data_IF_082389483204
#
_entry.id   IF_082389483204
#
_cell.length_a   1.000
_cell.length_b   1.000
_cell.length_c   1.000
_cell.angle_alpha   90.00
_cell.angle_beta   90.00
_cell.angle_gamma   90.00
#
_symmetry.space_group_name_H-M   'P 1'
#
loop_
_entity.id
_entity.type
_entity.pdbx_description
1 polymer ?
#
# COMPACT_ATOMS: atom_id res chain seq x y z
N UNK A 1 -11.79 -32.36 10.12
CA UNK A 1 -11.10 -31.54 11.23
C UNK A 1 -10.83 -30.15 10.26
N UNK A 2 -12.15 -28.74 9.82
CA UNK A 2 -11.82 -27.96 9.82
C UNK A 2 -10.91 -27.31 10.62
N UNK A 3 -9.82 -26.63 10.18
CA UNK A 3 -8.96 -25.70 10.92
C UNK A 3 -9.15 -24.34 10.54
N UNK A 4 -10.48 -23.65 9.83
CA UNK A 4 -10.48 -22.42 9.60
C UNK A 4 -10.56 -21.77 10.87
N UNK A 5 -9.51 -21.06 11.22
CA UNK A 5 -10.09 -20.24 12.01
C UNK A 5 -10.64 -18.94 12.04
N UNK A 6 -12.20 -18.88 12.34
CA UNK A 6 -12.67 -17.75 12.21
C UNK A 6 -12.48 -16.40 12.67
N UNK A 7 -11.78 -15.42 12.01
CA UNK A 7 -11.70 -14.12 13.24
C UNK A 7 -12.84 -14.39 14.49
N UNK A 8 -11.90 -14.32 15.76
CA UNK A 8 -13.16 -13.48 16.57
C UNK A 8 -14.42 -12.81 16.54
N UNK A 9 -15.72 -12.80 16.62
CA UNK A 9 -16.67 -12.28 16.72
C UNK A 9 -15.93 -10.25 16.73
N UNK A 10 -15.55 -10.32 17.69
CA UNK A 10 -14.96 -9.05 18.03
C UNK A 10 -14.01 -8.08 16.82
N UNK A 11 -13.25 -8.92 16.16
CA UNK A 11 -12.50 -8.57 14.83
C UNK A 11 -13.12 -7.87 14.29
N UNK A 12 -14.51 -7.76 13.81
CA UNK A 12 -15.66 -6.68 12.87
C UNK A 12 -16.35 -6.26 13.74
N UNK A 13 -16.40 -4.68 13.38
CA UNK A 13 -17.18 -3.76 14.36
C UNK A 13 -17.27 -2.66 12.98
N UNK A 14 -18.93 -2.45 12.81
CA UNK A 14 -19.09 -1.25 11.83
C UNK A 14 -18.73 -2.02 10.73
N UNK A 15 -19.02 -2.92 10.29
CA UNK A 15 -18.40 -3.40 8.17
C UNK A 15 -16.63 -2.75 8.44
N UNK A 16 -15.64 -2.43 9.79
CA UNK A 16 -14.51 -3.26 9.67
C UNK A 16 -14.01 -4.15 10.33
N UNK A 17 -13.06 -4.48 9.80
CA UNK A 17 -11.69 -6.10 10.12
C UNK A 17 -11.22 -4.89 10.92
N UNK A 18 -10.96 -4.83 12.60
CA UNK A 18 -10.66 -3.89 13.97
C UNK A 18 -9.28 -4.33 13.62
N UNK A 19 -8.69 -3.47 14.07
CA UNK A 19 -6.82 -3.74 14.66
C UNK A 19 -6.97 -4.33 15.48
N UNK A 20 -5.44 -4.85 15.86
CA UNK A 20 -5.21 -6.07 16.28
C UNK A 20 -5.93 -7.45 16.39
N UNK A 21 -6.58 -8.31 15.55
CA UNK A 21 -6.90 -9.07 15.53
C UNK A 21 -5.68 -10.62 16.11
N UNK A 22 -5.48 -10.27 17.16
CA UNK A 22 -4.27 -10.89 17.31
C UNK A 22 -4.08 -12.58 16.90
N UNK A 23 -3.30 -12.67 16.29
CA UNK A 23 -3.16 -14.14 15.63
C UNK A 23 -1.65 -14.62 16.36
N UNK A 24 -1.23 -15.62 17.27
CA UNK A 24 -0.37 -15.87 17.12
C UNK A 24 0.28 -16.59 15.93
N UNK A 25 2.15 -15.75 15.71
CA UNK A 25 2.48 -16.00 14.53
C UNK A 25 2.58 -17.20 13.61
N UNK A 26 1.88 -16.96 12.45
CA UNK A 26 1.77 -17.99 11.23
C UNK A 26 0.54 -18.84 11.88
N UNK A 27 -0.48 -18.99 12.87
CA UNK A 27 -1.35 -19.95 12.91
C UNK A 27 -2.76 -19.62 11.93
N UNK A 28 -2.80 -18.69 11.47
CA UNK A 28 -4.29 -18.18 10.32
C UNK A 28 -3.38 -18.21 8.87
N UNK A 29 -3.80 -19.87 8.49
CA UNK A 29 -3.08 -19.84 6.69
C UNK A 29 -4.22 -19.78 5.42
N UNK A 30 -5.68 -19.40 5.71
CA UNK A 30 -6.94 -18.63 5.22
C UNK A 30 -7.94 -17.63 6.05
N UNK A 31 -8.17 -16.74 5.32
CA UNK A 31 -9.29 -16.25 6.03
C UNK A 31 -10.25 -15.70 4.66
N UNK A 32 -11.32 -16.01 4.82
CA UNK A 32 -12.10 -15.20 3.88
C UNK A 32 -13.17 -13.75 4.59
N UNK A 33 -12.53 -12.75 3.68
CA UNK A 33 -13.13 -11.56 4.47
C UNK A 33 -14.75 -11.35 4.01
N UNK A 34 -15.61 -11.27 4.80
CA UNK A 34 -16.97 -10.50 4.39
C UNK A 34 -17.23 -10.01 3.71
N UNK A 35 -18.39 -10.00 2.41
CA UNK A 35 -18.30 -9.19 1.69
C UNK A 35 -18.75 -8.16 1.60
N UNK A 36 -19.64 -7.71 3.16
CA UNK A 36 -19.87 -6.40 3.56
C UNK A 36 -19.26 -5.35 4.46
N UNK A 37 -17.89 -5.82 4.63
CA UNK A 37 -16.55 -5.09 4.80
C UNK A 37 -15.86 -4.30 3.74
N UNK A 38 -16.37 -2.92 4.50
CA UNK A 38 -15.54 -1.62 3.73
C UNK A 38 -14.27 -1.12 4.17
N UNK A 39 -13.61 -1.44 5.57
CA UNK A 39 -12.37 -1.60 5.84
C UNK A 39 -11.85 -2.40 6.47
N UNK A 40 -10.14 -2.71 6.10
CA UNK A 40 -9.24 -3.37 6.68
C UNK A 40 -8.65 -2.63 7.96
N UNK A 41 -8.47 -2.71 8.95
CA UNK A 41 -8.06 -2.22 10.10
C UNK A 41 -6.66 -2.41 9.95
N UNK A 42 -5.40 -0.99 10.58
CA UNK A 42 -3.92 -1.23 11.59
C UNK A 42 -3.67 -2.73 12.22
N UNK A 43 -2.63 -3.44 11.54
CA UNK A 43 -2.33 -4.59 11.98
C UNK A 43 -3.53 -5.57 11.57
N UNK A 44 -4.54 -5.48 10.97
CA UNK A 44 -5.79 -6.65 11.05
C UNK A 44 -5.45 -8.34 10.85
N UNK A 45 -4.34 -8.16 9.73
CA UNK A 45 -2.89 -9.53 9.47
C UNK A 45 -2.38 -9.58 9.86
N UNK A 46 -2.03 -8.63 10.17
CA UNK A 46 -0.47 -8.33 10.71
C UNK A 46 0.18 -9.43 11.32
N UNK A 47 1.60 -10.54 10.60
CA UNK A 47 2.35 -11.69 10.79
C UNK A 47 1.80 -13.34 10.81
N UNK A 48 0.29 -13.28 10.25
CA UNK A 48 -0.54 -13.98 9.75
C UNK A 48 0.64 -14.86 9.04
N UNK A 49 -0.16 -16.30 9.05
CA UNK A 49 0.13 -17.21 8.07
C UNK A 49 -0.56 -17.19 6.64
N UNK A 50 -1.19 -16.41 6.02
CA UNK A 50 -2.27 -16.83 5.01
C UNK A 50 -0.85 -16.49 4.28
N UNK A 51 -1.46 -17.68 3.01
CA UNK A 51 -0.96 -17.81 1.81
C UNK A 51 -1.36 -17.09 0.88
N UNK A 52 -2.74 -16.72 0.59
CA UNK A 52 -3.13 -15.95 -0.29
C UNK A 52 -4.55 -15.10 0.57
N UNK A 53 -5.02 -14.29 -0.29
CA UNK A 53 -6.27 -13.22 0.37
C UNK A 53 -6.95 -12.79 -0.71
N UNK A 54 -8.43 -12.78 -1.16
CA UNK A 54 -9.27 -12.19 -1.52
C UNK A 54 -9.83 -11.10 -1.04
N UNK A 55 -9.74 -10.00 -1.26
CA UNK A 55 -9.93 -8.81 -0.81
C UNK A 55 -11.35 -8.42 -1.78
N UNK A 56 -12.57 -8.45 -0.81
CA UNK A 56 -14.16 -7.88 -1.54
C UNK A 56 -13.95 -6.92 -2.30
N UNK A 57 -14.63 -6.64 -2.96
CA UNK A 57 -15.62 -5.54 -3.81
C UNK A 57 -16.48 -4.69 -2.86
N UNK A 58 -16.25 -3.44 -2.18
CA UNK A 58 -16.47 -2.82 -1.11
C UNK A 58 -15.83 -2.17 -0.17
N UNK A 59 -14.84 -3.02 0.01
CA UNK A 59 -13.18 -2.25 0.92
C UNK A 59 -12.88 -0.92 0.02
N UNK A 60 -12.35 -0.33 0.73
CA UNK A 60 -12.24 1.27 0.49
C UNK A 60 -11.15 1.13 1.25
N UNK A 61 -10.48 1.33 2.32
CA UNK A 61 -9.41 1.04 2.79
C UNK A 61 -8.29 0.22 3.42
N UNK A 62 -7.36 0.29 3.30
CA UNK A 62 -6.14 -0.90 3.66
C UNK A 62 -5.52 -0.09 4.78
N UNK A 63 -5.30 -0.19 6.15
CA UNK A 63 -5.32 0.14 7.12
C UNK A 63 -3.48 0.00 7.23
N UNK A 64 -2.60 0.81 8.25
CA UNK A 64 -1.22 0.56 8.50
C UNK A 64 -1.15 -0.66 8.67
N UNK A 65 0.20 -1.24 8.02
CA UNK A 65 0.46 -2.44 8.57
C UNK A 65 -0.11 -3.82 8.47
N UNK A 66 -1.59 -3.23 7.97
CA UNK A 66 -2.86 -4.43 7.50
C UNK A 66 -2.21 -5.96 7.49
N UNK A 67 -1.42 -6.10 6.48
CA UNK A 67 -0.29 -7.19 5.88
C UNK A 67 1.03 -7.22 6.29
N UNK A 68 1.31 -6.62 7.75
CA UNK A 68 2.68 -6.38 7.73
C UNK A 68 3.53 -8.33 8.12
N UNK A 69 4.65 -8.16 7.98
CA UNK A 69 5.20 -9.36 7.69
C UNK A 69 4.13 -10.85 7.91
N UNK A 70 3.39 -10.49 6.81
CA UNK A 70 2.84 -12.00 6.32
C UNK A 70 3.73 -12.83 5.35
N UNK A 71 4.66 -13.57 5.76
CA UNK A 71 6.08 -14.00 5.64
C UNK A 71 5.47 -15.38 4.60
N UNK A 72 4.26 -15.58 4.35
CA UNK A 72 3.59 -16.66 3.71
C UNK A 72 3.11 -16.18 2.14
N UNK A 73 2.14 -14.89 2.33
CA UNK A 73 1.50 -14.27 1.54
C UNK A 73 2.34 -14.14 0.57
N UNK A 74 1.90 -14.86 -0.80
CA UNK A 74 2.51 -14.85 -1.61
C UNK A 74 1.60 -14.40 -3.14
N UNK A 75 0.04 -14.34 -2.73
CA UNK A 75 -1.09 -13.94 -3.75
C UNK A 75 -1.89 -12.83 -3.08
N UNK A 76 -2.39 -11.70 -3.62
CA UNK A 76 -3.47 -11.08 -2.81
C UNK A 76 -4.01 -10.10 -4.06
N UNK A 77 -5.18 -10.47 -4.16
CA UNK A 77 -6.63 -9.62 -5.04
C UNK A 77 -6.93 -8.25 -4.00
N UNK A 78 -6.72 -7.10 -4.78
CA UNK A 78 -7.14 -5.97 -4.46
C UNK A 78 -7.99 -5.37 -5.49
N UNK A 79 -9.18 -5.45 -5.29
CA UNK A 79 -10.00 -4.72 -6.03
C UNK A 79 -9.82 -3.05 -6.40
N UNK A 80 -10.09 -2.80 -7.54
CA UNK A 80 -10.66 -1.40 -7.87
C UNK A 80 -11.27 -0.69 -6.42
N UNK A 81 -12.21 -0.99 -5.98
CA UNK A 81 -13.06 -0.52 -4.82
C UNK A 81 -12.05 0.45 -3.53
N UNK A 82 -11.08 -0.71 -3.51
CA UNK A 82 -9.57 -0.04 -2.43
C UNK A 82 -9.44 1.74 -3.26
N UNK A 83 -9.77 2.61 -2.72
CA UNK A 83 -9.24 3.98 -2.87
C UNK A 83 -8.18 4.87 -2.03
N UNK A 84 -7.55 3.87 -0.70
CA UNK A 84 -6.87 4.47 -0.11
C UNK A 84 -6.06 3.00 0.74
N UNK A 85 -4.23 2.99 0.58
CA UNK A 85 -3.95 1.78 1.23
C UNK A 85 -3.15 3.09 2.19
N UNK A 86 -2.45 2.48 3.29
CA UNK A 86 -2.08 3.34 4.53
C UNK A 86 -0.54 2.82 4.79
N UNK A 87 0.44 3.77 5.22
CA UNK A 87 2.02 3.29 5.05
C UNK A 87 1.99 1.76 5.40
N UNK A 88 2.94 1.04 4.46
CA UNK A 88 3.41 -0.03 5.48
C UNK A 88 2.33 -1.36 5.30
N UNK A 89 1.60 -0.99 4.61
CA UNK A 89 -0.24 -2.29 4.50
C UNK A 89 0.66 -3.47 4.34
N UNK A 90 1.56 -3.51 3.32
CA UNK A 90 2.41 -5.19 2.82
C UNK A 90 3.77 -5.20 3.61
N UNK A 91 4.28 -4.21 4.01
CA UNK A 91 5.17 -4.27 4.36
C UNK A 91 6.21 -5.56 4.67
N UNK A 92 6.79 -5.82 4.45
CA UNK A 92 8.04 -7.40 4.77
C UNK A 92 6.93 -8.57 4.73
N UNK A 93 5.79 -7.97 3.46
CA UNK A 93 5.15 -9.61 3.44
C UNK A 93 5.86 -10.39 2.15
N UNK A 94 5.56 -11.59 1.90
CA UNK A 94 5.95 -12.75 0.72
C UNK A 94 5.56 -11.56 -0.41
N UNK A 95 4.31 -11.42 -1.00
CA UNK A 95 3.88 -10.89 -1.66
C UNK A 95 4.44 -9.40 -2.40
N UNK A 96 4.80 -8.33 -1.59
CA UNK A 96 5.48 -6.99 -1.87
C UNK A 96 6.62 -8.10 -2.35
N UNK A 97 7.57 -8.58 -1.51
CA UNK A 97 8.93 -9.04 -1.55
C UNK A 97 9.42 -9.68 -2.96
N UNK A 98 8.38 -10.59 -3.36
CA UNK A 98 8.52 -11.32 -4.74
C UNK A 98 7.99 -9.98 -6.09
N UNK A 99 7.41 -9.32 -5.38
CA UNK A 99 7.16 -8.21 -7.01
C UNK A 99 8.88 -7.78 -6.79
N UNK A 100 9.05 -7.27 -5.60
CA UNK A 100 10.48 -6.40 -5.41
C UNK A 100 11.57 -6.81 -5.96
N UNK A 101 11.54 -8.12 -5.64
CA UNK A 101 12.56 -9.11 -6.51
C UNK A 101 12.54 -9.70 -7.86
N UNK A 102 11.61 -9.48 -8.49
CA UNK A 102 10.88 -9.83 -9.51
C UNK A 102 11.64 -9.14 -10.75
N UNK A 103 12.40 -8.93 -11.41
CA UNK A 103 13.31 -8.00 -12.62
C UNK A 103 12.42 -7.93 -13.54
N UNK A 104 11.34 -8.92 -13.69
CA UNK A 104 10.19 -8.83 -15.30
C UNK A 104 9.29 -7.73 -14.65
N UNK A 105 8.88 -7.74 -13.09
CA UNK A 105 7.65 -7.16 -12.83
C UNK A 105 7.61 -5.43 -13.14
N UNK A 106 6.95 -4.74 -13.20
CA UNK A 106 6.88 -2.99 -13.17
C UNK A 106 7.62 -2.91 -11.95
N UNK A 107 8.46 -1.34 -12.58
CA UNK A 107 9.32 -0.62 -11.69
C UNK A 107 8.34 0.11 -10.32
N UNK A 108 7.02 0.13 -10.61
CA UNK A 108 5.76 0.66 -10.04
C UNK A 108 4.68 -0.51 -9.87
N UNK A 109 4.31 -0.21 -8.54
CA UNK A 109 3.57 -1.45 -7.99
C UNK A 109 2.08 -0.38 -7.57
N UNK A 110 0.95 -0.65 -8.54
CA UNK A 110 -0.56 0.21 -8.84
C UNK A 110 -1.19 -0.81 -8.59
N UNK A 111 -1.98 -0.83 -7.43
CA UNK A 111 -3.04 -1.45 -6.90
C UNK A 111 -4.49 -0.92 -6.39
N UNK A 112 -5.70 -1.56 -6.80
CA UNK A 112 -7.07 -0.95 -6.03
C UNK A 112 -7.23 0.40 -7.54
N UNK A 113 -8.10 1.64 -7.01
CA UNK A 113 -8.26 2.47 -7.92
C UNK A 113 -6.81 3.31 -8.35
N UNK A 114 -6.42 3.06 -8.70
CA UNK A 114 -4.68 3.70 -9.42
C UNK A 114 -3.72 4.14 -8.33
N UNK A 115 -4.00 3.22 -7.04
CA UNK A 115 -3.04 3.76 -6.04
C UNK A 115 -1.89 3.10 -6.27
N UNK A 116 -0.81 3.72 -6.28
CA UNK A 116 1.05 3.56 -6.35
C UNK A 116 1.16 3.06 -5.18
N UNK A 117 1.94 2.25 -4.43
CA UNK A 117 2.35 1.68 -3.46
C UNK A 117 3.59 1.62 -2.60
N UNK A 118 4.14 1.43 -4.02
CA UNK A 118 5.37 0.81 -4.19
C UNK A 118 6.45 1.22 -5.47
N UNK A 119 7.88 2.22 -5.69
CA UNK A 119 8.86 2.12 -6.43
C UNK A 119 9.68 0.98 -5.96
N UNK A 120 10.10 0.30 -7.39
CA UNK A 120 11.45 0.03 -7.22
C UNK A 120 12.55 0.40 -8.44
N UNK A 121 12.45 1.06 -9.29
CA UNK A 121 13.40 1.35 -10.22
C UNK A 121 14.30 2.14 -9.85
N UNK A 122 15.67 2.54 -10.29
CA UNK A 122 16.75 3.49 -9.78
C UNK A 122 16.92 4.66 -10.74
N UNK A 123 15.92 4.93 -11.66
CA UNK A 123 16.09 5.67 -12.55
C UNK A 123 16.11 7.49 -11.44
N UNK A 124 16.99 8.25 -12.32
CA UNK A 124 16.99 9.78 -10.91
C UNK A 124 16.01 10.62 -11.47
N UNK A 125 15.08 10.47 -12.68
CA UNK A 125 14.22 11.35 -13.47
C UNK A 125 12.98 10.48 -13.30
N UNK A 126 12.21 9.94 -12.38
CA UNK A 126 11.04 9.11 -12.44
C UNK A 126 9.75 9.75 -13.09
N UNK A 127 9.18 9.09 -14.45
CA UNK A 127 8.25 9.28 -14.70
C UNK A 127 6.71 8.43 -14.38
N UNK A 128 6.06 9.26 -13.35
CA UNK A 128 4.86 8.32 -12.52
C UNK A 128 3.66 8.03 -13.69
N UNK A 129 3.45 6.67 -14.18
CA UNK A 129 2.63 6.14 -14.75
C UNK A 129 0.93 7.25 -15.20
N UNK A 130 0.45 7.20 -16.03
CA UNK A 130 -0.89 7.58 -16.52
C UNK A 130 -2.17 7.14 -15.45
N UNK A 131 -2.00 6.00 -15.16
CA UNK A 131 -2.85 5.15 -14.54
C UNK A 131 -3.00 5.21 -12.90
N UNK A 132 -2.18 6.06 -12.17
CA UNK A 132 -2.02 6.53 -11.27
C UNK A 132 -2.56 7.72 -10.70
N UNK A 133 -3.65 7.76 -10.06
CA UNK A 133 -4.64 8.18 -9.10
C UNK A 133 -3.64 8.97 -7.96
N UNK A 134 -3.24 8.21 -7.35
CA UNK A 134 -2.98 8.27 -5.48
C UNK A 134 -1.68 7.96 -5.61
N UNK A 135 -0.59 8.99 -5.02
CA UNK A 135 0.35 8.47 -4.54
C UNK A 135 0.43 8.06 -2.90
N UNK A 136 0.73 6.68 -2.43
CA UNK A 136 0.43 6.31 -1.21
C UNK A 136 1.67 7.00 -0.26
N UNK A 137 1.41 6.88 0.71
CA UNK A 137 2.02 7.80 2.02
C UNK A 137 3.53 6.66 2.09
N UNK A 138 4.59 7.38 1.87
CA UNK A 138 5.76 6.75 2.17
C UNK A 138 6.50 6.46 1.26
N UNK A 139 5.89 6.21 -0.28
CA UNK A 139 5.82 5.67 -1.25
C UNK A 139 7.21 5.80 -2.13
N UNK A 140 8.11 6.86 -1.93
CA UNK A 140 9.18 7.01 -2.27
C UNK A 140 10.67 7.42 -1.04
N UNK A 141 9.95 7.76 -0.51
CA UNK A 141 10.74 7.56 1.41
C UNK A 141 12.47 7.44 1.03
N UNK A 142 13.17 8.79 1.31
CA UNK A 142 14.54 8.01 1.17
C UNK A 142 15.20 7.87 -0.18
N UNK A 143 14.72 8.01 -0.80
CA UNK A 143 14.67 8.03 -2.63
C UNK A 143 15.86 8.91 -2.87
N UNK A 144 17.31 8.88 -2.39
CA UNK A 144 18.30 10.49 -2.68
C UNK A 144 18.53 9.69 -4.23
N UNK A 145 18.22 9.06 -4.85
CA UNK A 145 18.77 8.68 -6.64
C UNK A 145 17.78 9.83 -7.13
N UNK A 146 16.40 10.06 -6.65
CA UNK A 146 16.16 10.73 -7.58
C UNK A 146 16.06 12.08 -7.76
N UNK A 147 16.50 12.97 -8.37
CA UNK A 147 16.51 14.48 -9.04
C UNK A 147 15.86 15.04 -9.24
N UNK A 148 14.54 14.34 -10.32
CA UNK A 148 13.65 14.86 -10.51
C UNK A 148 12.34 13.91 -10.63
N UNK A 149 11.03 14.60 -10.61
CA UNK A 149 9.91 13.95 -11.05
C UNK A 149 8.42 14.14 -11.67
N UNK A 150 7.95 13.58 -13.04
CA UNK A 150 6.99 14.07 -13.56
C UNK A 150 5.51 13.44 -12.72
N UNK A 151 5.07 13.91 -12.60
CA UNK A 151 3.28 13.48 -11.63
C UNK A 151 2.40 13.47 -13.05
N UNK A 152 1.63 12.85 -13.27
CA UNK A 152 0.51 12.97 -14.45
C UNK A 152 -0.63 14.20 -13.96
N UNK A 153 -1.38 14.03 -15.23
CA UNK A 153 -2.70 14.93 -14.37
C UNK A 153 -3.68 14.10 -13.69
N UNK A 154 -3.92 12.36 -14.07
CA UNK A 154 -4.44 11.77 -12.71
C UNK A 154 -4.62 11.75 -11.73
N UNK A 155 -3.30 11.87 -11.16
CA UNK A 155 -2.95 12.17 -9.77
C UNK A 155 -3.85 13.40 -8.94
N UNK A 156 -4.36 12.93 -7.75
CA UNK A 156 -5.21 13.88 -7.56
C UNK A 156 -4.64 13.78 -6.19
N UNK A 157 -3.76 12.93 -5.24
CA UNK A 157 -3.84 12.78 -4.33
C UNK A 157 -2.42 12.49 -3.88
N UNK A 158 -1.85 12.72 -3.36
CA UNK A 158 -0.27 12.38 -2.77
C UNK A 158 -0.05 12.09 -0.87
N UNK A 159 0.22 11.16 -0.52
CA UNK A 159 0.05 10.68 1.16
C UNK A 159 0.92 11.13 1.67
N UNK A 160 1.26 11.01 3.30
CA UNK A 160 2.02 11.63 3.99
C UNK A 160 3.29 11.30 3.86
N UNK A 161 4.22 12.04 4.24
CA UNK A 161 5.27 11.44 3.68
C UNK A 161 5.99 10.95 2.50
N UNK A 162 5.32 10.83 1.88
CA UNK A 162 5.49 10.16 0.25
C UNK A 162 6.84 10.31 -0.74
N UNK A 163 7.41 11.79 -0.88
CA UNK A 163 8.35 12.03 -0.67
C UNK A 163 9.75 12.72 0.07
N UNK A 164 9.50 12.09 1.59
CA UNK A 164 10.02 12.43 2.48
C UNK A 164 11.83 11.81 2.70
N UNK A 165 12.77 12.73 2.98
CA UNK A 165 14.06 12.53 2.77
C UNK A 165 14.46 12.62 1.02
N UNK A 166 13.64 12.36 0.04
CA UNK A 166 14.24 12.47 -1.13
C UNK A 166 15.13 13.41 -1.21
N UNK A 167 16.17 13.82 -0.71
CA UNK A 167 17.50 14.82 -0.69
C UNK A 167 18.14 15.69 -1.80
N UNK A 168 17.82 14.78 -2.76
CA UNK A 168 18.35 15.64 -3.82
C UNK A 168 17.35 15.47 -5.17
N UNK A 169 16.29 15.64 -5.09
CA UNK A 169 14.62 16.17 -5.45
C UNK A 169 14.85 17.63 -5.81
N UNK A 170 14.95 18.17 -6.68
CA UNK A 170 15.07 19.51 -7.23
C UNK A 170 14.07 20.17 -8.28
N UNK A 171 13.03 18.69 -8.91
CA UNK A 171 12.33 19.35 -9.66
C UNK A 171 11.05 18.10 -9.69
N UNK A 172 9.97 19.20 -9.93
CA UNK A 172 8.75 18.07 -10.25
C UNK A 172 8.05 18.76 -10.94
N UNK A 173 7.38 18.40 -11.95
CA UNK A 173 6.79 18.68 -13.55
C UNK A 173 5.32 17.91 -13.43
N UNK A 174 4.27 18.60 -13.99
CA UNK A 174 2.88 18.19 -13.77
C UNK A 174 2.13 18.63 -12.62
N UNK A 175 1.12 17.30 -12.17
CA UNK A 175 0.44 17.60 -11.13
C UNK A 175 -0.35 18.32 -10.70
N UNK A 176 -0.77 19.18 -11.94
CA UNK A 176 -1.86 20.97 -11.74
C UNK A 176 -3.07 20.06 -11.03
N UNK A 177 -3.51 19.26 -11.04
CA UNK A 177 -4.93 18.46 -10.39
C UNK A 177 -4.43 17.56 -9.09
N UNK A 178 -3.27 17.59 -8.78
CA UNK A 178 -3.44 17.21 -7.40
C UNK A 178 -4.55 18.18 -6.23
N UNK A 179 -5.28 18.05 -5.67
CA UNK A 179 -5.60 18.18 -4.79
C UNK A 179 -5.89 18.00 -3.02
N UNK A 180 -4.61 17.32 -2.41
CA UNK A 180 -4.62 16.83 -1.57
C UNK A 180 -2.96 16.78 -1.56
N UNK A 181 -2.04 16.87 -0.51
CA UNK A 181 -1.10 16.81 0.00
C UNK A 181 -1.04 16.38 1.21
N UNK A 182 0.03 15.29 1.88
CA UNK A 182 -0.38 15.15 2.89
C UNK A 182 0.55 15.48 3.69
N UNK A 183 0.76 15.23 4.86
CA UNK A 183 1.83 15.94 5.83
C UNK A 183 3.14 15.68 5.98
N UNK A 184 3.91 16.52 5.82
CA UNK A 184 5.55 15.90 5.38
C UNK A 184 5.78 15.72 4.12
N UNK A 185 4.99 15.73 3.04
CA UNK A 185 4.90 14.81 1.42
C UNK A 185 6.04 15.41 1.15
N UNK A 186 6.84 16.26 1.06
CA UNK A 186 8.05 16.92 0.44
C UNK A 186 9.06 17.16 1.66
N UNK A 187 9.58 16.66 3.03
CA UNK A 187 9.73 17.08 3.73
C UNK A 187 11.38 16.61 3.48
N UNK A 188 12.22 17.18 3.90
CA UNK A 188 13.87 17.49 3.62
C UNK A 188 14.24 17.09 2.56
N UNK A 189 13.27 17.55 1.03
CA UNK A 189 13.91 17.83 -0.43
C UNK A 189 14.70 18.60 -0.80
N UNK A 190 15.54 18.75 -1.60
CA UNK A 190 15.86 19.49 -1.62
C UNK A 190 15.03 21.01 -3.29
N UNK A 191 13.82 21.04 -3.24
CA UNK A 191 12.90 21.86 -3.91
C UNK A 191 13.01 23.62 -4.05
N UNK A 192 12.76 24.15 -4.71
CA UNK A 192 13.52 25.28 -4.74
C UNK A 192 11.55 26.02 -4.93
#
# INVERSE_FOLDING_TARGET
NEKGSALPKYAIINEKITDYAYYKDGEMTAYAIPANIESIGDFAFARSGLESINIPNGVKTIGYAAFYHCDNLNEISIPASVTWVEPSAFAYSAWLNNWANNPQASDFLVVGDGILIAYKGQESYVVIPEEVETIAPGCFIGREEITGIKIPDTVTNIGEEAFQDCINLTAIHGGSFVKKIGDRAFANTNLQ
#
